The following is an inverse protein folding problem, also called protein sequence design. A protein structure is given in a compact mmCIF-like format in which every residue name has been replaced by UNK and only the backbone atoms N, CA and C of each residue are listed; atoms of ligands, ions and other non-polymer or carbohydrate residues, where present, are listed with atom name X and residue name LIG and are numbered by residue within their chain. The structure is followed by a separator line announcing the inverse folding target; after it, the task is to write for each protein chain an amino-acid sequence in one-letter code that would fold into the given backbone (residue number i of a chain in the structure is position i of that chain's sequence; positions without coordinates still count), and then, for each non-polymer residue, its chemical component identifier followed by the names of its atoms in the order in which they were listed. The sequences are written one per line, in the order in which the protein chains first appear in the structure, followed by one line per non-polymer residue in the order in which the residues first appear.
data_IF_246688051878
#
_entry.id   IF_246688051878
#
_cell.length_a   1.000
_cell.length_b   1.000
_cell.length_c   1.000
_cell.angle_alpha   90.00
_cell.angle_beta   90.00
_cell.angle_gamma   90.00
#
_symmetry.space_group_name_H-M   'P 1'
#
loop_
_entity.id
_entity.type
_entity.pdbx_description
1 polymer ?
#
# COMPACT_ATOMS: atom_id res chain seq x y z
N UNK A 1 84.35 -7.79 -28.29
CA UNK A 1 83.21 -7.83 -29.19
C UNK A 1 81.93 -8.26 -27.84
N UNK A 2 81.74 -7.09 -27.16
CA UNK A 2 80.18 -8.24 -26.39
C UNK A 2 78.60 -7.85 -27.14
N UNK A 3 78.24 -8.91 -27.39
CA UNK A 3 77.28 -9.07 -28.29
C UNK A 3 76.31 -8.87 -26.88
N UNK A 4 75.41 -7.76 -26.47
CA UNK A 4 74.21 -7.85 -25.45
C UNK A 4 72.66 -7.96 -26.45
N UNK A 5 72.35 -9.12 -26.04
CA UNK A 5 70.77 -9.65 -26.78
C UNK A 5 69.88 -9.15 -25.68
N UNK A 6 69.13 -8.05 -26.22
CA UNK A 6 68.34 -7.51 -25.75
C UNK A 6 66.47 -8.24 -25.72
N UNK A 7 66.28 -8.98 -24.60
CA UNK A 7 65.15 -9.52 -24.59
C UNK A 7 63.62 -8.92 -24.60
N UNK A 8 62.75 -8.61 -25.58
CA UNK A 8 61.90 -8.11 -25.71
C UNK A 8 60.64 -9.05 -24.50
N UNK A 9 60.30 -8.16 -23.46
CA UNK A 9 59.33 -9.10 -22.58
C UNK A 9 58.08 -8.30 -22.80
N UNK A 10 56.87 -9.11 -23.68
CA UNK A 10 55.54 -8.53 -23.63
C UNK A 10 54.63 -8.91 -23.26
N UNK A 11 54.37 -8.01 -22.37
CA UNK A 11 53.21 -7.31 -20.94
C UNK A 11 51.93 -7.47 -21.89
N UNK A 12 51.44 -8.75 -21.67
CA UNK A 12 49.78 -8.91 -21.58
C UNK A 12 49.38 -8.43 -20.91
N UNK A 13 48.55 -7.11 -21.34
CA UNK A 13 47.78 -6.63 -20.22
C UNK A 13 46.12 -7.49 -20.69
N UNK A 14 45.81 -8.54 -19.38
CA UNK A 14 44.50 -8.94 -19.64
C UNK A 14 43.67 -7.58 -18.88
N UNK A 15 42.83 -7.31 -19.80
CA UNK A 15 42.11 -5.99 -19.83
C UNK A 15 40.40 -6.78 -19.92
N UNK A 16 40.25 -7.44 -18.21
CA UNK A 16 39.46 -7.70 -17.85
C UNK A 16 37.72 -7.06 -17.88
N UNK A 17 37.57 -6.82 -19.26
CA UNK A 17 36.12 -6.34 -19.28
C UNK A 17 35.13 -6.52 -18.06
N UNK A 18 34.69 -6.28 -16.94
CA UNK A 18 33.35 -6.90 -15.80
C UNK A 18 32.33 -6.42 -16.44
N UNK A 19 31.78 -7.22 -17.05
CA UNK A 19 30.27 -7.28 -17.56
C UNK A 19 29.63 -7.04 -16.01
N UNK A 20 29.28 -6.18 -15.47
CA UNK A 20 28.18 -5.68 -14.77
C UNK A 20 26.90 -6.63 -15.23
N UNK A 21 26.12 -7.30 -15.30
CA UNK A 21 24.95 -8.03 -14.94
C UNK A 21 23.87 -7.70 -14.32
N UNK A 22 23.50 -6.07 -14.68
CA UNK A 22 22.13 -5.56 -14.31
C UNK A 22 21.52 -6.90 -14.57
N UNK A 23 21.05 -7.36 -13.86
CA UNK A 23 19.95 -7.84 -13.19
C UNK A 23 18.44 -7.16 -13.50
N UNK A 24 18.56 -6.75 -14.77
CA UNK A 24 16.94 -5.82 -14.57
C UNK A 24 15.64 -6.26 -14.02
N UNK A 25 15.24 -6.86 -13.65
CA UNK A 25 14.16 -7.09 -12.25
C UNK A 25 13.20 -6.88 -13.70
N UNK A 26 12.41 -8.21 -14.03
CA UNK A 26 11.28 -8.60 -15.06
C UNK A 26 10.34 -8.07 -14.21
N UNK A 27 9.92 -6.79 -15.04
CA UNK A 27 7.88 -6.74 -14.50
C UNK A 27 7.45 -7.66 -14.93
N UNK A 28 6.35 -8.34 -14.15
CA UNK A 28 5.59 -9.28 -14.12
C UNK A 28 4.81 -8.86 -15.39
N UNK A 29 4.41 -10.08 -16.12
CA UNK A 29 3.74 -9.42 -17.34
C UNK A 29 2.05 -9.22 -16.94
N UNK A 30 1.64 -9.98 -16.02
CA UNK A 30 0.31 -9.42 -15.66
C UNK A 30 0.21 -9.16 -13.94
N UNK A 31 -0.34 -8.27 -13.13
CA UNK A 31 -0.03 -8.09 -11.98
C UNK A 31 -1.74 -8.17 -11.42
N UNK A 32 -2.30 -8.74 -10.43
CA UNK A 32 -3.46 -8.18 -9.55
C UNK A 32 -3.10 -7.37 -8.67
N UNK A 33 -3.80 -6.12 -9.08
CA UNK A 33 -3.10 -4.90 -8.26
C UNK A 33 -4.03 -4.55 -7.35
N UNK A 34 -3.69 -4.08 -6.31
CA UNK A 34 -4.32 -3.38 -4.98
C UNK A 34 -4.38 -2.29 -4.49
N UNK A 35 -4.80 -1.11 -4.14
CA UNK A 35 -4.65 0.02 -3.88
C UNK A 35 -4.52 -0.10 -2.02
N UNK A 36 -3.94 0.62 -1.67
CA UNK A 36 -3.42 0.97 -0.64
C UNK A 36 -3.95 2.67 -0.71
N UNK A 37 -5.25 2.79 0.34
CA UNK A 37 -5.63 4.43 0.40
C UNK A 37 -5.88 4.73 2.13
N UNK A 38 -5.84 5.47 1.86
CA UNK A 38 -5.98 6.16 3.46
C UNK A 38 -5.01 7.22 4.15
N UNK A 39 -4.62 7.20 5.43
CA UNK A 39 -3.80 7.96 6.03
C UNK A 39 -2.49 7.45 6.95
N UNK A 40 -2.29 7.59 8.07
CA UNK A 40 -0.75 7.37 8.82
C UNK A 40 -0.86 6.17 8.91
N UNK A 41 -2.02 5.04 9.18
CA UNK A 41 -2.03 3.34 9.61
C UNK A 41 -2.00 2.63 8.72
N UNK A 42 -2.30 3.12 7.17
CA UNK A 42 -2.73 2.43 6.08
C UNK A 42 -1.04 2.84 5.18
N UNK A 43 -0.13 3.92 5.61
CA UNK A 43 0.69 4.54 4.89
C UNK A 43 1.99 3.93 5.96
N UNK A 44 2.19 3.48 7.07
CA UNK A 44 2.20 2.64 8.16
C UNK A 44 3.21 3.81 9.15
N UNK A 45 3.38 3.11 10.35
CA UNK A 45 3.94 3.97 11.38
C UNK A 45 4.59 2.95 12.88
N UNK A 46 4.67 1.83 12.29
CA UNK A 46 5.02 0.67 12.67
C UNK A 46 6.65 0.59 13.10
N UNK A 47 7.78 0.66 13.76
CA UNK A 47 9.39 0.22 13.50
C UNK A 47 9.51 -0.56 12.89
N UNK A 48 10.62 -0.25 11.95
CA UNK A 48 11.30 -1.14 10.83
C UNK A 48 12.60 -1.69 11.40
N UNK A 49 12.67 -3.30 11.66
CA UNK A 49 14.22 -3.36 12.42
C UNK A 49 14.68 -3.97 11.41
N UNK A 50 15.88 -4.81 11.89
CA UNK A 50 16.87 -5.54 10.71
C UNK A 50 16.36 -6.37 10.30
N UNK A 51 15.36 -7.40 10.83
CA UNK A 51 14.70 -8.44 10.13
C UNK A 51 13.51 -8.09 9.54
N UNK A 52 12.73 -7.20 9.38
CA UNK A 52 12.08 -7.07 8.45
C UNK A 52 11.55 -5.91 7.42
N UNK A 53 13.09 -5.61 7.44
CA UNK A 53 14.08 -5.05 6.57
C UNK A 53 14.30 -5.77 5.05
N UNK A 54 14.44 -7.03 5.75
CA UNK A 54 14.64 -7.92 4.69
C UNK A 54 13.50 -8.70 4.29
N UNK A 55 12.53 -8.74 5.25
CA UNK A 55 11.09 -9.16 4.13
C UNK A 55 10.49 -9.09 3.12
N UNK A 56 10.43 -9.88 2.43
CA UNK A 56 10.19 -9.72 0.91
C UNK A 56 9.58 -10.85 0.25
N UNK A 57 8.58 -10.73 -0.71
CA UNK A 57 8.47 -11.89 -1.66
C UNK A 57 8.36 -12.08 -2.94
N UNK A 58 9.07 -12.41 -3.72
CA UNK A 58 9.54 -12.91 -5.23
C UNK A 58 8.47 -12.41 -6.15
N UNK A 59 6.84 -12.52 -5.60
CA UNK A 59 5.85 -12.52 -6.26
C UNK A 59 5.01 -11.44 -5.33
N UNK A 60 5.57 -10.57 -4.87
CA UNK A 60 4.89 -9.40 -4.98
C UNK A 60 6.12 -7.92 -4.59
N UNK A 61 4.67 -6.73 -5.46
CA UNK A 61 6.14 -5.64 -6.30
C UNK A 61 4.97 -4.74 -5.38
N UNK A 62 5.79 -3.35 -5.50
CA UNK A 62 5.08 -2.18 -4.90
C UNK A 62 5.83 -1.20 -6.12
N UNK A 63 4.69 -0.21 -6.21
CA UNK A 63 4.54 0.44 -7.49
C UNK A 63 5.88 2.01 -6.44
N UNK A 64 6.63 2.13 -6.90
CA UNK A 64 7.62 3.17 -6.00
C UNK A 64 7.06 4.40 -6.79
N UNK A 65 8.11 5.73 -5.95
CA UNK A 65 7.51 6.92 -6.28
C UNK A 65 7.79 7.61 -7.61
N UNK A 66 8.56 6.69 -8.18
CA UNK A 66 8.86 6.89 -9.85
C UNK A 66 7.77 6.39 -10.85
N UNK A 67 7.31 5.60 -10.31
CA UNK A 67 6.55 4.70 -11.05
C UNK A 67 6.53 3.76 -11.67
N UNK A 68 7.94 3.00 -10.91
CA UNK A 68 8.49 1.50 -11.41
C UNK A 68 8.05 0.67 -10.26
N UNK A 69 7.72 -0.56 -10.65
CA UNK A 69 7.59 -1.82 -10.25
C UNK A 69 8.59 -2.18 -9.94
N UNK A 70 9.16 -2.35 -8.06
CA UNK A 70 10.06 -3.11 -7.84
C UNK A 70 9.65 -3.95 -6.82
N UNK A 71 10.42 -4.73 -6.28
CA UNK A 71 10.26 -5.86 -5.05
C UNK A 71 9.76 -5.32 -3.62
N UNK A 72 8.28 -5.39 -3.31
CA UNK A 72 7.71 -5.11 -1.98
C UNK A 72 8.72 -5.69 -1.09
N UNK A 73 9.16 -4.40 -0.26
CA UNK A 73 9.09 -4.19 0.94
C UNK A 73 9.04 -3.05 2.15
N UNK A 74 9.30 -3.08 3.67
CA UNK A 74 9.31 -1.96 4.29
C UNK A 74 10.12 -0.84 4.43
N UNK A 75 9.42 0.28 3.84
CA UNK A 75 8.21 0.68 3.99
C UNK A 75 7.65 0.44 2.68
N UNK A 76 6.63 0.79 2.34
CA UNK A 76 5.74 0.01 0.88
C UNK A 76 5.23 2.12 0.93
N UNK A 77 5.08 2.74 1.68
CA UNK A 77 4.81 3.92 1.36
C UNK A 77 6.04 4.60 1.70
N UNK A 78 5.60 5.92 0.82
CA UNK A 78 6.67 7.15 0.91
C UNK A 78 6.52 8.74 1.01
N UNK A 79 4.97 8.49 1.75
CA UNK A 79 4.15 9.90 1.72
C UNK A 79 4.82 11.05 2.65
N UNK A 80 5.56 10.57 3.84
CA UNK A 80 6.12 11.14 4.78
C UNK A 80 7.74 10.21 4.85
N UNK A 81 8.92 10.60 4.55
CA UNK A 81 9.94 9.57 4.11
C UNK A 81 10.53 9.02 5.90
N UNK A 82 10.19 10.33 6.89
CA UNK A 82 10.78 10.88 7.89
C UNK A 82 9.98 9.71 8.47
N UNK A 83 8.93 9.45 8.24
CA UNK A 83 7.40 8.54 9.08
C UNK A 83 7.58 7.82 9.01
N UNK A 84 7.39 6.95 7.73
CA UNK A 84 7.18 5.91 6.94
C UNK A 84 7.41 4.62 7.84
N UNK A 85 6.68 3.48 8.35
CA UNK A 85 7.19 2.49 8.49
C UNK A 85 6.85 1.10 8.17
N UNK A 86 6.71 -0.01 8.95
CA UNK A 86 5.45 -0.91 8.92
C UNK A 86 4.25 -0.78 8.67
N UNK A 87 3.35 -1.06 8.29
CA UNK A 87 1.79 -0.74 7.56
C UNK A 87 1.47 -2.17 7.54
N UNK A 88 0.01 -2.17 7.10
CA UNK A 88 -0.39 -3.20 6.80
C UNK A 88 -0.07 -4.09 5.28
N UNK A 89 0.43 -3.01 4.65
CA UNK A 89 0.10 -3.06 2.90
C UNK A 89 1.36 -4.54 2.48
N UNK A 90 2.14 -4.85 2.76
CA UNK A 90 3.51 -5.82 2.78
C UNK A 90 2.43 -7.42 3.14
N UNK A 91 2.20 -7.07 4.40
CA UNK A 91 1.76 -8.73 4.98
C UNK A 91 0.20 -8.95 4.33
N UNK A 92 -0.97 -7.66 3.83
CA UNK A 92 -2.00 -7.94 2.61
C UNK A 92 -1.29 -8.65 1.74
N UNK A 93 -0.35 -8.28 0.82
CA UNK A 93 0.23 -8.56 -0.08
C UNK A 93 1.28 -9.90 0.03
N UNK A 94 1.83 -10.14 0.76
CA UNK A 94 2.27 -11.48 1.10
C UNK A 94 1.15 -12.46 0.68
N UNK A 95 0.38 -12.18 2.01
CA UNK A 95 -1.06 -13.79 2.25
C UNK A 95 -1.56 -13.68 0.65
N UNK A 96 -2.26 -12.66 0.16
CA UNK A 96 -2.68 -12.43 -1.22
C UNK A 96 -2.09 -13.18 -2.30
N UNK A 97 -0.68 -13.06 -2.31
CA UNK A 97 0.32 -14.05 -3.14
C UNK A 97 -0.06 -15.10 -2.67
N UNK A 98 0.27 -15.74 -1.61
CA UNK A 98 -0.34 -17.38 -0.79
C UNK A 98 -1.52 -17.99 -1.56
N UNK A 99 -2.13 -16.91 -1.01
CA UNK A 99 -3.56 -17.40 -1.74
C UNK A 99 -4.20 -17.89 -3.45
N UNK A 100 -3.34 -17.33 -4.18
CA UNK A 100 -3.16 -17.54 -5.64
C UNK A 100 -1.64 -17.92 -5.94
N UNK A 101 -1.15 -18.88 -5.66
CA UNK A 101 0.12 -19.32 -6.47
C UNK A 101 0.71 -18.68 -7.67
N UNK A 102 -0.42 -18.62 -8.39
CA UNK A 102 0.02 -18.02 -10.38
C UNK A 102 -0.17 -16.94 -10.38
N UNK A 103 -0.46 -16.34 -9.58
CA UNK A 103 -0.12 -14.61 -9.48
C UNK A 103 0.94 -14.02 -9.38
N UNK A 104 1.39 -12.79 -10.02
CA UNK A 104 2.16 -11.97 -8.65
C UNK A 104 1.28 -10.28 -8.44
N UNK A 105 1.37 -10.38 -7.36
CA UNK A 105 0.74 -9.52 -6.81
C UNK A 105 1.67 -7.87 -6.54
N UNK A 106 0.62 -6.76 -7.27
CA UNK A 106 1.10 -5.63 -7.41
C UNK A 106 0.57 -4.30 -6.04
N UNK A 107 1.31 -3.69 -5.48
CA UNK A 107 0.84 -3.30 -4.59
C UNK A 107 0.85 -1.39 -4.77
N UNK A 108 0.13 -0.50 -4.50
CA UNK A 108 0.41 0.64 -5.34
C UNK A 108 -0.29 1.65 -3.84
N UNK A 109 1.05 2.34 -3.00
CA UNK A 109 0.56 3.16 -1.84
C UNK A 109 0.42 4.33 -2.46
N UNK A 110 -1.12 4.91 -1.68
CA UNK A 110 -1.78 5.88 -1.88
C UNK A 110 -1.92 6.80 -0.81
N UNK A 111 -1.75 6.61 0.46
CA UNK A 111 -2.22 6.65 2.11
C UNK A 111 -1.52 7.92 1.91
N UNK A 112 -1.83 8.80 2.79
CA UNK A 112 -1.07 10.44 3.04
C UNK A 112 -1.61 10.56 4.56
N UNK A 113 -0.76 10.29 5.22
CA UNK A 113 -0.71 10.74 6.85
C UNK A 113 -1.34 11.85 7.21
N UNK A 114 -2.32 11.96 8.27
CA UNK A 114 -2.77 12.79 8.46
C UNK A 114 -3.81 13.51 7.63
N UNK A 115 -4.32 12.82 6.42
CA UNK A 115 -5.60 13.61 5.77
C UNK A 115 -7.04 13.08 6.34
N UNK A 116 -7.95 14.00 6.45
CA UNK A 116 -9.25 14.04 6.43
C UNK A 116 -10.03 13.52 5.04
N UNK A 117 -11.04 13.48 5.00
CA UNK A 117 -11.49 12.44 4.19
C UNK A 117 -12.15 13.33 3.48
N UNK A 118 -12.13 14.56 3.52
CA UNK A 118 -12.60 16.13 2.59
C UNK A 118 -11.83 16.05 1.55
N UNK A 119 -10.51 15.44 1.79
CA UNK A 119 -9.59 16.09 0.97
C UNK A 119 -9.15 14.92 -0.20
N UNK A 120 -9.52 13.64 -0.03
CA UNK A 120 -9.79 12.73 -1.24
C UNK A 120 -10.86 13.22 -2.22
N UNK A 121 -11.46 14.35 -2.39
CA UNK A 121 -12.04 15.31 -3.54
C UNK A 121 -11.02 15.37 -4.63
N UNK A 122 -11.88 15.14 -5.73
CA UNK A 122 -10.89 15.73 -7.24
C UNK A 122 -10.54 17.41 -6.77
N UNK A 123 -9.43 17.84 -7.35
CA UNK A 123 -8.97 19.16 -6.98
C UNK A 123 -8.30 19.54 -5.42
N UNK A 124 -8.90 18.86 -4.82
CA UNK A 124 -8.51 19.29 -3.59
C UNK A 124 -7.09 19.26 -2.80
N UNK A 125 -6.80 19.92 -1.97
CA UNK A 125 -5.53 20.21 -1.89
C UNK A 125 -5.56 20.19 -0.04
N UNK A 126 -4.66 18.52 0.48
CA UNK A 126 -4.28 19.05 1.71
C UNK A 126 -3.19 20.28 2.24
N UNK A 127 -3.80 21.22 2.96
CA UNK A 127 -2.85 22.33 3.55
C UNK A 127 -1.77 21.71 3.88
N UNK A 128 -1.78 20.44 5.08
CA UNK A 128 -0.89 20.43 5.92
C UNK A 128 0.24 19.59 5.11
N UNK A 129 -0.03 18.10 4.22
CA UNK A 129 0.85 17.73 3.65
C UNK A 129 1.42 18.60 1.91
N UNK A 130 0.63 19.42 1.85
CA UNK A 130 0.56 19.90 0.63
C UNK A 130 0.26 19.42 -1.04
N UNK A 131 0.08 18.33 -0.99
CA UNK A 131 -0.40 17.09 -1.68
C UNK A 131 -2.10 17.50 -1.91
N UNK A 132 -2.51 16.79 -3.28
CA UNK A 132 -3.68 16.48 -4.00
C UNK A 132 -4.04 15.03 -3.76
N UNK A 133 -4.42 14.19 -2.45
CA UNK A 133 -4.16 12.70 -2.21
C UNK A 133 -5.00 12.35 -3.40
N UNK A 134 -6.04 12.67 -3.59
CA UNK A 134 -7.27 12.12 -4.42
C UNK A 134 -6.68 12.27 -5.74
N UNK A 135 -6.25 12.75 -6.72
CA UNK A 135 -5.13 13.40 -8.10
C UNK A 135 -3.94 12.19 -7.68
N UNK A 136 -3.35 12.43 -6.76
CA UNK A 136 -2.14 11.49 -6.79
C UNK A 136 -2.44 10.44 -6.86
N UNK A 137 -3.19 10.09 -6.19
CA UNK A 137 -3.80 8.40 -6.03
C UNK A 137 -3.67 7.99 -7.58
N UNK A 138 -5.05 8.39 -8.14
CA UNK A 138 -5.70 8.52 -9.78
C UNK A 138 -4.28 8.63 -10.79
N UNK A 139 -3.36 8.80 -10.34
CA UNK A 139 -2.04 9.18 -11.34
C UNK A 139 -1.18 7.90 -11.27
N UNK A 140 -1.27 7.11 -10.53
CA UNK A 140 -0.87 6.23 -9.60
C UNK A 140 -1.59 4.67 -10.21
N UNK A 141 -2.57 4.87 -9.72
CA UNK A 141 -4.00 4.00 -10.24
C UNK A 141 -3.60 4.36 -11.98
N UNK A 142 -3.84 5.08 -12.66
CA UNK A 142 -3.57 4.96 -14.39
C UNK A 142 -2.51 4.14 -14.57
N UNK A 143 -1.05 4.63 -13.66
CA UNK A 143 0.31 4.35 -14.39
C UNK A 143 0.24 2.65 -13.91
N UNK A 144 -0.29 2.16 -13.02
CA UNK A 144 -0.34 0.59 -12.51
C UNK A 144 -1.25 0.01 -13.60
N UNK A 145 -2.43 0.37 -13.91
CA UNK A 145 -3.22 -0.32 -14.90
C UNK A 145 -2.63 -0.47 -16.51
N UNK A 146 -1.53 -0.09 -16.32
CA UNK A 146 -0.81 -0.62 -17.42
C UNK A 146 0.35 -1.73 -17.43
N UNK A 147 0.27 -2.44 -15.81
CA UNK A 147 0.83 -3.62 -16.07
C UNK A 147 -0.08 -4.67 -15.09
N UNK A 148 -1.54 -4.66 -14.99
CA UNK A 148 -2.30 -5.16 -14.89
C UNK A 148 -3.68 -5.04 -14.66
N UNK A 149 -4.05 -5.60 -13.40
CA UNK A 149 -5.55 -5.06 -13.17
C UNK A 149 -6.05 -4.77 -11.64
N UNK A 150 -6.30 -4.11 -11.40
CA UNK A 150 -6.99 -3.41 -9.94
C UNK A 150 -8.02 -4.50 -9.65
N UNK A 151 -7.91 -5.35 -8.77
CA UNK A 151 -8.34 -6.50 -8.21
C UNK A 151 -9.38 -6.30 -6.69
N UNK A 152 -8.59 -4.95 -6.13
CA UNK A 152 -9.41 -4.14 -4.87
C UNK A 152 -8.31 -3.16 -3.85
N UNK A 153 -8.91 -2.55 -3.37
CA UNK A 153 -8.75 -1.59 -2.73
C UNK A 153 -9.24 -2.01 -1.03
N UNK A 154 -8.11 -1.40 -0.12
CA UNK A 154 -7.52 -1.95 1.09
C UNK A 154 -7.46 -0.10 1.72
N UNK A 155 -8.06 0.70 2.62
CA UNK A 155 -8.87 1.67 2.79
C UNK A 155 -8.43 2.18 4.26
N UNK A 156 -7.80 2.59 5.02
CA UNK A 156 -7.40 3.01 6.54
C UNK A 156 -7.53 4.13 6.81
N UNK A 157 -8.88 4.81 7.30
CA UNK A 157 -8.23 6.30 7.52
C UNK A 157 -9.95 6.56 8.57
N UNK A 158 -9.97 7.62 8.75
CA UNK A 158 -10.58 8.79 10.31
C UNK A 158 -10.61 9.13 11.01
N UNK A 159 -9.28 8.86 11.57
CA UNK A 159 -8.85 9.64 13.01
C UNK A 159 -8.60 11.05 12.47
N UNK A 160 -8.58 11.67 11.51
CA UNK A 160 -8.63 12.98 11.27
C UNK A 160 -9.92 13.53 11.56
N UNK A 161 -11.22 12.49 11.04
CA UNK A 161 -12.40 12.91 11.14
C UNK A 161 -13.33 12.40 12.14
N UNK A 162 -12.87 11.78 13.24
CA UNK A 162 -13.51 11.20 14.65
C UNK A 162 -14.44 11.99 15.65
N UNK A 163 -13.69 13.40 14.77
CA UNK A 163 -14.57 14.51 16.23
C UNK A 163 -15.92 14.68 15.30
N UNK A 164 -16.95 14.62 16.69
CA UNK A 164 -18.75 14.81 16.25
C UNK A 164 -19.11 15.94 14.41
N UNK A 165 -18.14 16.55 14.69
CA UNK A 165 -18.94 17.87 13.30
C UNK A 165 -18.05 16.97 12.30
N UNK A 166 -16.86 16.19 12.14
CA UNK A 166 -16.82 15.72 10.69
C UNK A 166 -17.10 14.52 10.52
N UNK A 167 -17.15 13.71 11.80
CA UNK A 167 -17.78 12.23 11.70
C UNK A 167 -19.17 12.39 10.79
N UNK A 168 -20.09 12.98 10.77
CA UNK A 168 -21.24 13.66 10.54
C UNK A 168 -21.79 12.84 8.97
N UNK A 169 -20.39 13.49 8.35
CA UNK A 169 -20.54 13.43 6.57
C UNK A 169 -19.53 12.26 6.51
N UNK A 170 -19.13 11.75 6.86
CA UNK A 170 -17.85 10.83 6.91
C UNK A 170 -18.45 9.53 6.09
N UNK A 171 -19.62 8.82 6.28
CA UNK A 171 -20.04 7.86 5.50
C UNK A 171 -20.66 8.17 3.83
N UNK A 172 -21.03 9.08 4.13
CA UNK A 172 -21.52 10.09 2.32
C UNK A 172 -20.35 10.21 1.66
N UNK A 173 -19.53 10.76 2.41
CA UNK A 173 -17.89 11.04 1.61
C UNK A 173 -17.39 9.73 1.40
N UNK A 174 -16.98 9.03 1.97
CA UNK A 174 -16.50 7.70 2.04
C UNK A 174 -17.27 6.48 0.85
N UNK A 175 -18.87 6.66 0.93
CA UNK A 175 -19.36 6.44 -0.47
C UNK A 175 -18.96 6.94 -1.91
N UNK A 176 -18.92 8.01 -1.62
CA UNK A 176 -18.54 8.85 -3.07
C UNK A 176 -17.49 8.83 -3.76
N UNK A 177 -16.25 8.57 -2.33
CA UNK A 177 -14.94 8.15 -2.57
C UNK A 177 -15.18 6.59 -3.35
N UNK A 178 -15.97 5.93 -2.94
CA UNK A 178 -15.73 4.42 -3.32
C UNK A 178 -16.34 4.40 -4.85
N UNK A 179 -17.57 5.25 -4.92
CA UNK A 179 -17.75 5.05 -6.29
C UNK A 179 -17.15 5.86 -7.36
N UNK A 180 -16.37 6.59 -6.97
CA UNK A 180 -15.15 7.38 -8.25
C UNK A 180 -14.50 6.21 -8.51
N UNK A 181 -13.74 6.01 -7.26
CA UNK A 181 -12.81 4.80 -7.35
C UNK A 181 -12.99 3.85 -8.86
N UNK A 182 -14.07 2.96 -8.53
CA UNK A 182 -14.82 2.30 -9.03
C UNK A 182 -14.65 2.61 -10.80
N UNK A 183 -15.26 3.93 -10.87
CA UNK A 183 -15.53 4.52 -12.42
C UNK A 183 -14.24 4.92 -12.89
N UNK A 184 -13.24 5.34 -11.85
CA UNK A 184 -11.58 5.81 -12.54
C UNK A 184 -11.11 4.03 -13.06
N UNK A 185 -11.55 3.10 -12.03
CA UNK A 185 -11.06 1.71 -12.52
C UNK A 185 -11.72 0.69 -13.33
N UNK A 186 -13.14 1.10 -14.04
CA UNK A 186 -13.99 1.00 -15.00
C UNK A 186 -14.73 -0.63 -14.44
N UNK A 187 -14.84 -0.58 -12.98
CA UNK A 187 -15.13 -2.15 -12.36
C UNK A 187 -16.52 -1.41 -11.09
N UNK A 188 -17.31 -1.74 -11.61
CA UNK A 188 -18.37 -0.70 -10.52
C UNK A 188 -18.21 -2.22 -9.59
N UNK A 189 -17.93 -3.25 -9.28
CA UNK A 189 -18.29 -4.17 -8.49
C UNK A 189 -16.85 -4.19 -7.54
N UNK A 190 -15.92 -3.29 -7.65
CA UNK A 190 -14.45 -3.43 -7.17
C UNK A 190 -14.28 -3.88 -5.71
N UNK A 191 -14.03 -4.38 -4.90
CA UNK A 191 -13.91 -4.84 -3.69
C UNK A 191 -13.14 -3.76 -2.93
N UNK A 192 -13.72 -3.18 -2.00
CA UNK A 192 -13.19 -2.20 -1.24
C UNK A 192 -13.47 -2.71 0.34
N UNK A 193 -12.24 -2.97 0.94
CA UNK A 193 -12.24 -3.20 2.31
C UNK A 193 -11.48 -1.97 3.22
N UNK A 194 -12.47 -1.78 4.42
CA UNK A 194 -12.40 -0.88 5.33
C UNK A 194 -11.71 -1.29 6.79
N UNK A 195 -11.18 -0.45 7.24
CA UNK A 195 -9.87 -0.87 8.70
C UNK A 195 -10.69 0.13 9.81
N UNK A 196 -11.40 -0.77 10.08
CA UNK A 196 -11.77 0.66 12.07
C UNK A 196 -10.37 0.79 12.79
N UNK A 197 -10.44 2.17 13.57
CA UNK A 197 -9.51 2.83 14.16
C UNK A 197 -9.57 1.70 14.57
N UNK A 198 -8.38 1.50 15.89
CA UNK A 198 -7.90 1.27 16.91
C UNK A 198 -8.80 1.63 18.07
N UNK A 199 -8.97 0.93 19.20
CA UNK A 199 -9.79 1.41 20.31
C UNK A 199 -9.46 1.86 21.51
N UNK A 200 -8.11 3.21 20.97
CA UNK A 200 -7.48 3.94 21.41
C UNK A 200 -7.89 4.89 22.06
N UNK A 201 -9.45 5.19 21.95
CA UNK A 201 -9.70 6.54 22.41
C UNK A 201 -11.46 6.49 21.83
N UNK A 202 -12.19 7.05 22.91
CA UNK A 202 -13.77 6.59 22.68
C UNK A 202 -14.13 7.58 21.33
N UNK A 203 -13.50 8.44 21.01
CA UNK A 203 -13.73 8.95 19.61
C UNK A 203 -13.39 8.26 18.81
N UNK A 204 -12.79 6.98 18.51
CA UNK A 204 -12.63 6.24 17.69
C UNK A 204 -13.24 5.13 17.46
N UNK A 205 -13.55 4.45 18.85
CA UNK A 205 -14.51 3.63 18.89
C UNK A 205 -16.19 3.93 18.62
N UNK A 206 -16.52 4.81 18.97
CA UNK A 206 -17.54 6.03 18.24
C UNK A 206 -18.29 6.13 17.12
N UNK A 207 -16.35 5.97 16.12
CA UNK A 207 -16.40 6.06 14.93
C UNK A 207 -16.30 5.08 14.04
N UNK A 208 -16.17 3.86 14.74
CA UNK A 208 -16.29 2.48 14.52
C UNK A 208 -17.51 1.96 14.19
N UNK A 209 -18.61 2.47 14.48
CA UNK A 209 -20.17 2.07 14.50
C UNK A 209 -20.25 3.12 12.99
N UNK A 210 -19.81 3.67 12.60
CA UNK A 210 -20.06 4.33 11.45
C UNK A 210 -19.67 3.74 10.18
N UNK A 211 -18.16 3.56 10.41
CA UNK A 211 -17.40 2.38 9.51
C UNK A 211 -17.96 0.83 9.56
N UNK A 212 -18.77 0.49 10.74
CA UNK A 212 -19.05 -0.75 10.38
C UNK A 212 -20.63 -0.90 9.88
N UNK A 213 -21.43 0.28 9.57
CA UNK A 213 -22.66 0.82 8.48
C UNK A 213 -22.24 0.40 7.28
N UNK A 214 -21.20 0.72 6.43
CA UNK A 214 -20.64 0.48 5.02
C UNK A 214 -21.29 -0.27 4.56
N UNK A 215 -21.19 -1.64 4.75
CA UNK A 215 -22.00 -3.01 4.17
C UNK A 215 -23.18 -2.83 3.67
N UNK A 216 -23.97 -2.20 4.91
CA UNK A 216 -25.37 -1.88 4.27
C UNK A 216 -25.88 -1.14 3.60
N UNK A 217 -24.65 -0.70 2.89
CA UNK A 217 -25.15 1.05 1.97
C UNK A 217 -24.49 0.89 0.83
N UNK A 218 -23.24 -0.07 0.41
CA UNK A 218 -22.69 -0.22 -0.76
C UNK A 218 -22.33 -1.57 -0.61
N UNK A 219 -22.52 -2.29 -1.98
CA UNK A 219 -22.23 -3.50 -2.53
C UNK A 219 -20.43 -4.18 -2.14
N UNK A 220 -20.42 -5.57 -2.12
CA UNK A 220 -18.68 -5.32 -2.56
C UNK A 220 -17.84 -4.62 -1.46
N UNK A 221 -18.17 -4.53 -0.52
CA UNK A 221 -17.40 -3.67 0.87
C UNK A 221 -17.39 -4.96 1.62
N UNK A 222 -16.31 -4.69 2.55
CA UNK A 222 -16.42 -5.34 3.72
C UNK A 222 -15.59 -4.26 5.25
N UNK A 223 -15.92 -4.68 6.25
CA UNK A 223 -15.13 -3.93 7.37
C UNK A 223 -14.31 -5.06 8.04
N UNK A 224 -13.05 -4.51 8.52
CA UNK A 224 -11.86 -5.23 9.13
C UNK A 224 -11.74 -5.07 10.74
N UNK A 225 -11.92 -5.63 11.38
CA UNK A 225 -11.80 -5.37 12.64
C UNK A 225 -10.56 -4.75 13.60
N UNK A 226 -10.12 -3.75 14.17
CA UNK A 226 -9.13 -3.49 14.61
C UNK A 226 -8.84 -4.11 16.64
N UNK A 227 -10.08 -5.29 16.54
CA UNK A 227 -9.92 -5.81 18.11
C UNK A 227 -8.79 -6.47 18.39
N UNK A 228 -8.17 -6.23 19.51
CA UNK A 228 -7.26 -6.84 20.33
C UNK A 228 -5.52 -5.86 19.76
N UNK A 229 -5.65 -5.45 18.97
CA UNK A 229 -4.35 -4.43 17.69
C UNK A 229 -4.21 -3.28 19.22
N UNK A 230 -2.64 -3.40 19.28
CA UNK A 230 -2.51 -2.27 20.35
C UNK A 230 -1.54 -1.50 19.68
N UNK A 231 -1.92 0.23 20.16
CA UNK A 231 -0.73 1.15 19.75
C UNK A 231 0.78 1.20 19.67
N UNK A 232 1.31 1.99 19.28
CA UNK A 232 2.93 2.02 19.29
C UNK A 232 3.36 2.98 20.80
N UNK A 233 2.47 3.13 21.55
CA UNK A 233 2.17 4.21 22.70
C UNK A 233 2.31 5.68 22.68
N UNK A 234 1.27 5.87 21.19
CA UNK A 234 0.85 7.38 20.91
C UNK A 234 -0.72 7.73 21.05
N UNK A 235 -1.10 6.21 21.39
CA UNK A 235 -3.14 5.96 21.70
C UNK A 235 -3.15 6.66 19.96
N UNK A 236 -2.59 6.72 18.90
CA UNK A 236 -3.34 6.92 17.34
C UNK A 236 -2.64 5.83 16.62
N UNK A 237 -1.47 5.88 16.30
CA UNK A 237 -0.55 4.63 15.37
C UNK A 237 -0.91 3.13 15.91
N UNK A 238 -1.03 2.31 15.44
CA UNK A 238 -0.79 0.83 15.86
C UNK A 238 0.84 0.52 15.72
N UNK A 239 1.37 -0.75 16.72
CA UNK A 239 2.46 -1.02 16.66
C UNK A 239 2.94 -1.76 15.26
N UNK A 240 4.38 -2.29 15.27
CA UNK A 240 4.69 -2.98 14.29
C UNK A 240 3.61 -4.28 13.77
N UNK A 241 3.13 -5.28 15.42
CA UNK A 241 2.91 -6.30 15.37
C UNK A 241 1.39 -6.50 14.63
N UNK A 242 0.95 -5.29 15.46
CA UNK A 242 -0.78 -4.46 15.06
C UNK A 242 -0.49 -4.93 13.35
N UNK A 243 -0.03 -3.76 12.93
CA UNK A 243 0.30 -3.23 11.28
C UNK A 243 0.00 -4.29 10.72
N UNK A 244 0.99 -5.21 11.22
CA UNK A 244 0.98 -6.89 9.74
C UNK A 244 -0.11 -7.44 10.04
N UNK A 245 -0.62 -7.79 11.64
CA UNK A 245 -1.39 -8.44 11.80
C UNK A 245 -2.73 -7.76 10.80
N UNK A 246 -3.26 -6.47 10.70
CA UNK A 246 -4.11 -6.04 10.42
C UNK A 246 -4.12 -6.31 8.77
N UNK A 247 -3.02 -6.47 8.51
CA UNK A 247 -2.72 -6.59 6.93
C UNK A 247 -3.03 -8.08 6.38
N UNK A 248 -2.59 -8.85 7.43
CA UNK A 248 -3.48 -10.07 7.48
C UNK A 248 -4.91 -10.45 7.31
N UNK A 249 -5.71 -9.55 7.96
CA UNK A 249 -6.86 -9.54 8.27
C UNK A 249 -7.38 -8.85 7.13
N UNK A 250 -6.81 -8.01 6.44
CA UNK A 250 -7.26 -6.75 5.22
C UNK A 250 -7.13 -7.93 3.69
N UNK A 251 -6.64 -8.96 3.92
CA UNK A 251 -6.40 -9.74 2.62
C UNK A 251 -7.48 -10.72 2.98
N UNK A 252 -7.40 -11.66 4.25
CA UNK A 252 -8.76 -12.53 4.63
C UNK A 252 -10.53 -12.25 4.01
N UNK A 253 -10.77 -10.70 4.17
CA UNK A 253 -11.28 -9.94 3.93
C UNK A 253 -11.77 -9.80 2.89
N UNK A 254 -10.60 -9.40 1.90
CA UNK A 254 -10.21 -9.05 0.69
C UNK A 254 -10.76 -10.33 -0.35
N UNK A 255 -10.58 -11.39 0.02
CA UNK A 255 -10.64 -13.06 -0.54
C UNK A 255 -12.10 -13.40 -0.20
N UNK A 256 -12.85 -12.93 0.76
CA UNK A 256 -14.40 -13.42 0.99
C UNK A 256 -15.21 -12.62 0.48
N UNK A 257 -14.61 -11.06 0.00
CA UNK A 257 -15.57 -10.31 -0.92
C UNK A 257 -15.51 -10.47 -2.55
N UNK A 258 -14.42 -11.15 -2.55
CA UNK A 258 -13.74 -11.22 -4.39
C UNK A 258 -14.63 -12.51 -4.29
N UNK A 259 -14.64 -13.38 -3.74
CA UNK A 259 -15.33 -14.68 -3.66
C UNK A 259 -17.06 -14.44 -4.20
N UNK A 260 -17.53 -13.11 -3.89
CA UNK A 260 -18.99 -12.93 -4.20
C UNK A 260 -19.05 -12.15 -5.06
N UNK A 261 -18.32 -11.39 -5.79
CA UNK A 261 -18.31 -10.41 -6.89
C UNK A 261 -17.94 -11.64 -8.47
N UNK A 262 -17.54 -12.83 -8.01
CA UNK A 262 -17.64 -13.87 -9.10
C UNK A 262 -18.48 -14.79 -9.13
N UNK A 263 -19.48 -14.47 -8.56
CA UNK A 263 -20.98 -15.12 -8.60
C UNK A 263 -21.76 -14.14 -9.09
#
# INVERSE_FOLDING_TARGET
MINMRIKHMIFFCFLCCGFTLNAQQKTPKALDIYLLMGQSNMSGRGKITDSLSKISNDRVFMLDSNFNWVTAKHPVHFDKPKYVGVGPGLSFGIEMAKSNPSVSIGLVPCAVGGTSISVWEPNALDSSSKKHPYDDALKRIKAAMKSGTIKGVIWHQGESDSKPKRSKEYLANLKKLIYRIRQEVGNPTLPFIVGELGDFKPAYIAFNEIIRSLPEHVDFTSVVSSSELIHKGDTTHFDTRSEEEFGRRFSKAMLEVQKRSTK
#
